data_IF_140443307452
#
_entry.id   IF_140443307452
#
_cell.length_a   1.000
_cell.length_b   1.000
_cell.length_c   1.000
_cell.angle_alpha   90.00
_cell.angle_beta   90.00
_cell.angle_gamma   90.00
#
_symmetry.space_group_name_H-M   'P 1'
#
loop_
_entity.id
_entity.type
_entity.pdbx_description
1 polymer ?
#
# COMPACT_ATOMS: atom_id res chain seq x y z
N UNK A 1 24.44 -4.82 -4.30
CA UNK A 1 24.20 -3.64 -4.13
C UNK A 1 24.59 -3.37 -6.40
N UNK A 2 23.76 -2.55 -6.84
CA UNK A 2 24.34 -2.81 -8.32
C UNK A 2 25.04 -2.23 -8.08
N UNK A 3 26.74 -2.27 -9.46
CA UNK A 3 27.58 -1.62 -9.68
C UNK A 3 27.67 -0.44 -10.42
N UNK A 4 28.14 0.82 -9.65
CA UNK A 4 27.78 2.11 -10.79
C UNK A 4 29.20 1.86 -11.87
N UNK A 5 29.11 2.57 -12.66
CA UNK A 5 30.17 3.24 -13.86
C UNK A 5 30.09 4.42 -13.93
N UNK A 6 30.92 5.25 -14.99
CA UNK A 6 30.58 6.30 -15.39
C UNK A 6 31.32 6.04 -16.81
N UNK A 7 30.11 6.49 -18.22
CA UNK A 7 30.84 6.87 -19.24
C UNK A 7 31.85 7.83 -19.55
N UNK A 8 32.82 7.72 -19.98
CA UNK A 8 34.20 8.75 -20.84
C UNK A 8 32.82 9.61 -21.52
N UNK A 9 32.34 9.13 -22.16
CA UNK A 9 31.35 10.41 -23.20
C UNK A 9 30.77 11.27 -22.54
N UNK A 10 30.43 10.79 -20.62
CA UNK A 10 29.33 11.35 -20.12
C UNK A 10 29.97 12.01 -18.71
N UNK A 11 30.73 12.50 -18.45
CA UNK A 11 31.33 12.48 -17.36
C UNK A 11 30.48 13.09 -15.87
N UNK A 12 30.84 12.70 -14.48
CA UNK A 12 29.88 12.82 -13.64
C UNK A 12 28.63 12.55 -13.38
N UNK A 13 28.21 11.71 -14.61
CA UNK A 13 27.03 10.77 -14.27
C UNK A 13 27.34 9.40 -14.14
N UNK A 14 26.77 8.75 -13.28
CA UNK A 14 26.33 7.72 -12.68
C UNK A 14 25.42 6.48 -12.98
N UNK A 15 26.03 5.70 -13.79
CA UNK A 15 25.19 4.39 -14.36
C UNK A 15 25.27 2.93 -13.74
N UNK A 16 24.02 2.25 -13.97
CA UNK A 16 24.04 0.82 -13.60
C UNK A 16 23.41 -0.24 -14.60
N UNK A 17 23.34 -1.04 -14.42
CA UNK A 17 22.52 -2.15 -14.89
C UNK A 17 20.99 -2.57 -14.23
N UNK A 18 19.80 -1.74 -14.43
CA UNK A 18 18.48 -2.04 -14.26
C UNK A 18 18.38 -3.61 -14.25
N UNK A 19 17.73 -3.82 -13.19
CA UNK A 19 17.08 -5.45 -13.51
C UNK A 19 15.99 -5.51 -14.13
N UNK A 20 15.14 -4.73 -13.16
CA UNK A 20 13.48 -4.74 -14.07
C UNK A 20 13.38 -4.23 -15.61
N UNK A 21 14.44 -3.54 -16.17
CA UNK A 21 13.97 -2.90 -17.23
C UNK A 21 15.04 -3.62 -18.03
N UNK A 22 16.20 -4.43 -17.42
CA UNK A 22 17.48 -5.18 -18.42
C UNK A 22 18.18 -4.08 -19.36
N UNK A 23 18.20 -3.19 -18.42
CA UNK A 23 18.47 -2.18 -19.47
C UNK A 23 19.93 -0.72 -18.79
N UNK A 24 20.84 -0.66 -18.88
CA UNK A 24 21.64 0.63 -18.43
C UNK A 24 21.00 2.15 -17.99
N UNK A 25 21.04 2.56 -16.99
CA UNK A 25 20.25 3.46 -16.32
C UNK A 25 20.86 4.60 -16.11
N UNK A 26 20.87 5.92 -15.99
CA UNK A 26 21.66 6.96 -14.92
C UNK A 26 20.93 6.74 -13.44
N UNK A 27 21.54 7.40 -12.95
CA UNK A 27 20.99 7.35 -11.03
C UNK A 27 19.57 8.37 -11.18
N UNK A 28 19.50 9.39 -12.18
CA UNK A 28 18.57 10.48 -12.47
C UNK A 28 17.34 10.13 -13.02
N UNK A 29 17.65 9.32 -13.94
CA UNK A 29 17.09 8.72 -15.02
C UNK A 29 15.83 7.61 -13.74
N UNK A 30 16.84 6.49 -13.41
CA UNK A 30 15.57 5.74 -12.07
C UNK A 30 15.24 6.62 -11.05
N UNK A 31 15.28 7.40 -10.52
CA UNK A 31 14.76 8.41 -9.40
C UNK A 31 13.57 8.78 -10.38
N UNK A 32 13.67 9.38 -11.92
CA UNK A 32 12.74 10.20 -12.42
C UNK A 32 11.49 8.68 -12.75
N UNK A 33 12.12 7.86 -12.83
CA UNK A 33 10.93 6.71 -13.45
C UNK A 33 10.40 6.10 -12.03
N UNK A 34 10.85 6.38 -10.85
CA UNK A 34 10.09 6.11 -9.74
C UNK A 34 9.43 7.05 -9.51
N UNK A 35 9.44 8.35 -9.48
CA UNK A 35 8.42 9.38 -9.36
C UNK A 35 7.70 9.33 -9.99
N UNK A 36 7.67 8.82 -11.45
CA UNK A 36 6.51 9.10 -12.02
C UNK A 36 5.22 7.58 -12.08
N UNK A 37 6.40 6.74 -11.47
CA UNK A 37 5.58 5.29 -11.12
C UNK A 37 5.00 5.66 -9.64
N UNK A 38 5.43 6.06 -8.60
CA UNK A 38 5.02 6.35 -7.68
C UNK A 38 4.05 7.44 -6.88
N UNK A 39 4.52 8.25 -7.31
CA UNK A 39 3.73 9.86 -7.57
C UNK A 39 2.48 10.15 -8.47
N UNK A 40 3.01 9.97 -9.55
CA UNK A 40 2.17 10.45 -10.80
C UNK A 40 1.06 9.45 -11.66
N UNK A 41 1.31 8.55 -10.85
CA UNK A 41 0.62 7.21 -11.00
C UNK A 41 0.51 6.59 -12.97
N UNK A 42 1.43 7.36 -13.65
CA UNK A 42 1.87 6.59 -14.79
C UNK A 42 2.38 4.95 -15.01
N UNK A 43 1.24 4.74 -15.69
CA UNK A 43 1.36 3.08 -15.85
C UNK A 43 2.67 2.48 -16.61
N UNK A 44 3.05 3.25 -17.62
CA UNK A 44 4.51 2.70 -18.26
C UNK A 44 5.55 2.11 -16.92
N UNK A 45 5.30 2.95 -15.84
CA UNK A 45 6.42 3.36 -15.05
C UNK A 45 6.09 2.20 -13.84
N UNK A 46 4.48 1.32 -14.04
CA UNK A 46 4.16 0.25 -12.90
C UNK A 46 5.58 -0.62 -12.64
N UNK A 47 6.52 -0.83 -13.57
CA UNK A 47 8.01 -1.64 -12.84
C UNK A 47 8.53 -1.14 -12.08
N UNK A 48 8.50 0.33 -11.75
CA UNK A 48 9.23 0.85 -10.79
C UNK A 48 8.69 1.40 -9.69
N UNK A 49 6.91 0.71 -9.68
CA UNK A 49 6.28 1.43 -8.34
C UNK A 49 7.13 0.35 -7.12
N UNK A 50 7.00 0.70 -5.77
CA UNK A 50 7.57 0.22 -4.65
C UNK A 50 9.34 -0.43 -5.20
N UNK A 51 9.73 0.09 -5.79
CA UNK A 51 11.29 -0.30 -6.07
C UNK A 51 12.30 0.38 -4.94
N UNK A 52 12.85 -0.83 -4.15
CA UNK A 52 13.63 -0.21 -2.79
C UNK A 52 14.92 0.59 -3.56
N UNK A 53 15.22 0.14 -5.01
CA UNK A 53 16.66 1.10 -5.42
C UNK A 53 16.13 2.73 -6.23
N UNK A 54 15.43 2.35 -6.86
CA UNK A 54 14.62 3.55 -7.53
C UNK A 54 14.53 4.40 -6.19
N UNK A 55 14.00 3.92 -5.31
CA UNK A 55 13.18 5.14 -3.82
C UNK A 55 14.77 5.58 -3.33
N UNK A 56 15.79 4.46 -3.68
CA UNK A 56 16.92 5.13 -2.73
C UNK A 56 17.79 6.36 -3.96
N UNK A 57 17.90 6.20 -4.91
CA UNK A 57 17.76 7.13 -6.41
C UNK A 57 17.27 8.43 -5.97
N UNK A 58 15.56 8.15 -5.83
CA UNK A 58 15.03 9.22 -5.74
C UNK A 58 15.13 10.14 -4.20
N UNK A 59 15.80 9.84 -3.10
CA UNK A 59 15.99 9.90 -1.94
C UNK A 59 14.85 9.51 -1.32
N UNK A 60 14.33 8.91 -1.60
CA UNK A 60 12.75 8.58 -0.62
C UNK A 60 12.96 7.51 0.43
N UNK A 61 13.35 8.20 1.84
CA UNK A 61 14.24 6.73 2.27
C UNK A 61 13.21 5.97 3.31
N UNK A 62 11.95 6.97 3.33
CA UNK A 62 10.51 6.87 3.98
C UNK A 62 9.49 6.16 2.95
N UNK A 63 9.82 5.63 1.79
CA UNK A 63 8.77 5.67 0.67
C UNK A 63 8.16 3.77 1.37
N UNK A 64 6.66 4.34 1.25
CA UNK A 64 5.90 2.95 1.38
C UNK A 64 6.24 1.84 0.45
N UNK A 65 6.63 0.93 0.75
CA UNK A 65 6.91 -0.51 0.15
C UNK A 65 6.17 -1.28 0.00
N UNK A 66 5.12 -1.35 0.63
CA UNK A 66 3.59 -2.01 0.22
C UNK A 66 2.96 -2.46 -0.84
N UNK A 67 2.92 -3.48 -1.32
CA UNK A 67 2.53 -4.18 -2.54
C UNK A 67 0.77 -3.65 -2.62
N UNK A 68 0.67 -3.39 -1.88
CA UNK A 68 -0.75 -2.69 -1.72
C UNK A 68 -0.73 -1.38 -2.54
N UNK A 69 0.13 -0.62 -2.12
CA UNK A 69 0.29 0.57 -2.38
C UNK A 69 -0.47 1.46 -3.32
N UNK A 70 -1.83 2.61 -2.90
CA UNK A 70 -2.23 2.51 -4.64
C UNK A 70 -3.05 1.78 -5.63
N UNK A 71 -3.32 0.37 -5.09
CA UNK A 71 -4.11 -0.73 -5.90
C UNK A 71 -5.81 -0.06 -5.49
N UNK A 72 -6.30 -0.50 -6.44
CA UNK A 72 -7.79 -0.41 -6.14
C UNK A 72 -8.26 -2.27 -5.70
N UNK A 73 -7.50 -2.39 -4.29
CA UNK A 73 -8.55 -3.31 -3.59
C UNK A 73 -9.27 -2.74 -2.57
N UNK A 74 -10.41 -3.28 -2.24
CA UNK A 74 -11.68 -2.97 -1.05
C UNK A 74 -10.66 -3.32 0.33
N UNK A 75 -10.86 -2.41 1.50
CA UNK A 75 -10.38 -2.99 2.56
C UNK A 75 -11.13 -3.72 2.95
N UNK A 76 -11.97 -3.98 3.26
CA UNK A 76 -13.08 -5.24 4.16
C UNK A 76 -13.07 -6.74 3.89
N UNK A 77 -12.90 -6.60 1.78
CA UNK A 77 -13.15 -7.84 1.48
C UNK A 77 -11.57 -8.11 0.63
N UNK A 78 -10.74 -7.47 1.12
CA UNK A 78 -9.10 -7.32 0.16
C UNK A 78 -9.05 -7.96 -1.39
N UNK A 79 -10.53 -7.75 -2.14
CA UNK A 79 -10.41 -8.12 -3.53
C UNK A 79 -10.34 -6.65 -4.07
N UNK A 80 -9.48 -6.84 -5.46
CA UNK A 80 -9.73 -5.62 -6.56
C UNK A 80 -10.74 -5.56 -7.22
N UNK A 81 -11.00 -4.10 -6.86
CA UNK A 81 -12.25 -3.32 -7.60
C UNK A 81 -11.70 -2.65 -8.78
N UNK A 82 -12.75 -2.33 -9.88
CA UNK A 82 -12.75 -1.32 -10.61
C UNK A 82 -12.81 0.25 -10.39
N UNK A 83 -13.37 0.36 -9.15
CA UNK A 83 -13.48 1.16 -8.23
C UNK A 83 -13.57 1.20 -6.68
N UNK A 84 -13.05 2.22 -6.02
CA UNK A 84 -13.87 1.95 -4.27
C UNK A 84 -14.77 3.53 -4.15
N UNK A 85 -15.23 3.24 -3.11
CA UNK A 85 -16.40 3.64 -2.32
C UNK A 85 -15.72 4.49 -1.23
N UNK A 86 -15.78 5.71 -1.32
CA UNK A 86 -15.29 6.34 -0.22
C UNK A 86 -13.68 5.93 -0.04
N UNK A 87 -13.13 5.90 -1.21
CA UNK A 87 -11.91 5.19 -1.15
C UNK A 87 -11.15 4.19 -0.33
N UNK A 88 -12.37 3.30 -0.09
CA UNK A 88 -12.32 2.70 0.92
C UNK A 88 -12.87 1.16 0.58
N UNK A 89 -14.36 1.06 0.33
CA UNK A 89 -14.74 -0.33 0.06
C UNK A 89 -14.95 -0.79 -1.67
N UNK A 90 -15.02 -1.85 -1.96
CA UNK A 90 -15.88 -1.80 -3.45
C UNK A 90 -17.75 -1.76 -2.86
N UNK A 91 -18.03 -1.52 -4.26
CA UNK A 91 -19.66 -1.70 -4.12
C UNK A 91 -20.27 -2.47 -4.16
N UNK A 92 -19.53 -3.55 -3.15
CA UNK A 92 -20.60 -5.05 -3.49
C UNK A 92 -20.53 -4.55 -1.06
N UNK A 93 -19.15 -4.82 -1.33
CA UNK A 93 -19.49 -4.28 0.22
C UNK A 93 -19.80 -3.19 0.65
N UNK A 94 -19.82 -2.13 0.33
CA UNK A 94 -20.71 -0.69 0.22
C UNK A 94 -22.26 -0.83 0.39
N UNK A 95 -22.76 -2.10 -0.38
CA UNK A 95 -23.97 -2.36 -0.79
C UNK A 95 -24.44 -2.74 0.84
N UNK A 96 -23.33 -3.72 1.01
CA UNK A 96 -23.74 -4.93 2.12
C UNK A 96 -23.99 -4.09 3.44
N UNK A 97 -23.02 -2.74 3.26
CA UNK A 97 -22.88 -2.08 4.84
C UNK A 97 -24.26 -1.13 4.64
N UNK A 98 -24.56 -0.56 3.78
CA UNK A 98 -26.01 0.16 3.31
C UNK A 98 -27.16 -0.91 3.98
N UNK A 99 -27.20 -2.43 3.56
CA UNK A 99 -28.10 -3.01 3.91
C UNK A 99 -28.18 -3.48 5.23
N UNK A 100 -26.60 -3.57 5.85
CA UNK A 100 -26.84 -3.75 7.40
C UNK A 100 -27.33 -2.47 8.53
N UNK A 101 -27.10 -1.25 7.84
CA UNK A 101 -27.30 -0.04 8.34
C UNK A 101 -29.20 0.26 8.64
N UNK A 102 -29.62 -0.36 7.13
CA UNK A 102 -30.75 0.12 7.18
C UNK A 102 -32.00 -1.42 7.34
N UNK A 103 -30.79 -2.43 8.49
CA UNK A 103 -31.61 -3.71 8.65
C UNK A 103 -32.30 -4.11 7.68
N UNK A 104 -32.56 -4.78 6.50
CA UNK A 104 -32.93 -5.03 5.42
C UNK A 104 -31.70 -4.96 3.86
N UNK A 105 -31.95 -6.54 3.44
CA UNK A 105 -31.29 -6.65 2.17
C UNK A 105 -31.85 -6.46 0.98
N UNK A 106 -31.78 -6.45 -0.06
CA UNK A 106 -32.04 -6.61 -1.63
C UNK A 106 -33.69 -6.77 -1.50
N UNK A 107 -34.36 -8.23 -0.78
CA UNK A 107 -35.07 -9.01 -0.91
C UNK A 107 -36.00 -8.74 0.67
N UNK A 108 -35.87 -7.75 1.17
CA UNK A 108 -36.67 -7.06 2.64
C UNK A 108 -36.04 -8.09 3.66
N UNK A 109 -35.28 -9.14 3.78
CA UNK A 109 -34.85 -9.83 4.79
C UNK A 109 -33.39 -8.96 5.79
N UNK A 110 -33.74 -9.84 6.91
CA UNK A 110 -32.76 -8.82 7.62
C UNK A 110 -30.70 -9.65 7.32
N UNK A 111 -30.20 -8.78 7.29
CA UNK A 111 -28.76 -9.22 6.37
C UNK A 111 -28.19 -10.35 7.50
N UNK A 112 -27.83 -11.21 6.98
CA UNK A 112 -26.95 -12.31 7.74
C UNK A 112 -25.28 -12.63 7.58
N UNK A 113 -25.38 -12.02 6.49
CA UNK A 113 -23.94 -12.40 5.90
C UNK A 113 -22.54 -11.63 6.50
N UNK A 114 -23.18 -10.41 6.99
CA UNK A 114 -22.29 -9.66 7.47
C UNK A 114 -22.08 -9.48 8.65
N UNK A 115 -20.62 -9.82 8.71
CA UNK A 115 -20.26 -9.58 10.46
C UNK A 115 -20.63 -7.65 11.08
N UNK A 116 -20.95 -8.25 12.15
CA UNK A 116 -21.26 -6.42 13.03
C UNK A 116 -19.92 -5.18 12.39
N UNK A 117 -21.20 -4.58 12.38
CA UNK A 117 -20.18 -3.29 11.75
C UNK A 117 -19.91 -2.62 13.37
N UNK A 118 -18.95 -2.28 13.73
CA UNK A 118 -18.24 -1.42 14.59
C UNK A 118 -17.36 -0.57 14.14
N UNK A 119 -17.95 0.57 15.26
CA UNK A 119 -16.69 1.91 15.01
C UNK A 119 -15.29 1.51 15.89
N UNK A 120 -14.17 1.43 14.82
CA UNK A 120 -12.91 0.99 14.88
C UNK A 120 -11.95 2.19 14.96
N UNK A 121 -11.11 2.27 15.38
CA UNK A 121 -9.87 2.99 15.44
C UNK A 121 -8.11 2.07 15.54
N UNK A 122 -7.00 2.24 14.75
CA UNK A 122 -5.98 1.90 15.06
C UNK A 122 -5.00 3.20 14.97
N UNK A 123 -4.09 2.80 15.86
CA UNK A 123 -2.70 3.70 15.50
C UNK A 123 -1.46 3.27 14.20
N UNK A 124 -0.90 4.28 13.91
CA UNK A 124 0.24 3.46 13.24
C UNK A 124 1.28 4.48 12.94
N UNK A 125 2.33 4.27 12.53
CA UNK A 125 3.26 5.03 12.11
C UNK A 125 3.62 5.36 10.67
N UNK A 126 3.42 6.72 9.79
CA UNK A 126 3.82 6.68 8.23
C UNK A 126 5.08 7.51 8.22
N UNK A 127 6.27 6.48 7.98
CA UNK A 127 7.27 7.18 7.97
C UNK A 127 8.21 7.33 9.57
N UNK A 128 8.05 8.23 10.20
CA UNK A 128 8.68 9.03 11.42
C UNK A 128 7.32 9.42 12.05
N UNK A 129 5.73 9.57 10.87
CA UNK A 129 4.60 10.55 12.24
C UNK A 129 3.52 9.63 12.16
N UNK A 130 3.21 10.23 13.40
CA UNK A 130 2.48 8.77 14.20
C UNK A 130 0.99 9.46 13.17
N UNK A 131 -0.07 8.50 13.23
CA UNK A 131 -1.34 8.55 12.29
C UNK A 131 -2.29 7.47 13.31
N UNK A 132 -3.76 8.20 13.36
CA UNK A 132 -5.05 7.30 13.29
C UNK A 132 -5.64 7.53 12.72
N UNK A 133 -6.19 6.09 12.42
CA UNK A 133 -7.54 5.81 11.46
C UNK A 133 -8.42 5.34 11.65
N UNK A 134 -9.38 5.80 11.43
CA UNK A 134 -11.03 5.25 12.22
C UNK A 134 -11.86 5.09 11.34
N UNK A 135 -12.40 4.46 11.20
CA UNK A 135 -13.76 3.95 10.75
C UNK A 135 -14.86 3.73 11.52
N UNK A 136 -16.14 4.32 11.33
CA UNK A 136 -17.87 4.55 11.86
C UNK A 136 -17.90 3.13 11.90
N UNK A 137 -17.93 2.08 11.12
CA UNK A 137 -18.18 1.45 10.19
C UNK A 137 -17.33 -0.19 9.64
N UNK A 138 -17.10 -0.81 10.57
CA UNK A 138 -16.04 -1.98 9.88
C UNK A 138 -16.28 -3.47 10.37
N UNK A 139 -15.77 -4.25 9.70
CA UNK A 139 -15.85 -5.83 10.72
C UNK A 139 -14.97 -5.59 11.08
N UNK A 140 -13.66 -5.48 10.98
CA UNK A 140 -12.55 -5.77 12.43
C UNK A 140 -11.08 -5.22 11.98
N UNK A 141 -9.86 -5.34 12.39
CA UNK A 141 -8.93 -4.34 12.53
C UNK A 141 -8.24 -4.19 10.90
N UNK A 142 -8.15 -5.83 10.02
CA UNK A 142 -7.40 -5.82 9.15
C UNK A 142 -8.34 -5.12 8.02
N UNK A 143 -9.71 -4.61 7.92
CA UNK A 143 -9.80 -3.80 7.26
C UNK A 143 -9.62 -2.10 7.47
N UNK A 144 -8.68 -1.88 8.25
CA UNK A 144 -8.18 -0.46 8.83
C UNK A 144 -6.85 -0.67 8.47
N UNK A 145 -5.94 -1.86 8.67
CA UNK A 145 -5.02 -2.01 8.47
C UNK A 145 -4.48 -2.21 7.19
N UNK A 146 -5.42 -2.87 6.09
CA UNK A 146 -5.26 -2.80 4.75
C UNK A 146 -5.48 -1.56 3.93
N UNK A 147 -6.30 -0.76 4.17
CA UNK A 147 -6.75 0.82 4.13
C UNK A 147 -5.18 1.30 4.51
N UNK A 148 -5.02 1.36 5.77
CA UNK A 148 -3.47 2.12 5.91
C UNK A 148 -2.38 1.99 5.21
N UNK A 149 -2.06 0.42 4.96
CA UNK A 149 -0.96 -0.21 4.05
C UNK A 149 -1.16 0.60 2.41
N UNK A 150 -2.31 0.47 2.17
CA UNK A 150 -2.72 0.86 0.60
C UNK A 150 -2.67 2.57 0.40
N UNK A 151 -3.11 3.15 1.32
CA UNK A 151 -3.11 4.56 0.91
C UNK A 151 -1.86 5.68 1.92
N UNK A 152 -1.10 5.02 2.54
CA UNK A 152 0.41 5.70 3.02
C UNK A 152 1.31 5.74 1.76
N UNK A 153 1.61 7.05 1.41
CA UNK A 153 2.57 7.03 0.97
C UNK A 153 4.21 6.82 1.04
N UNK A 154 3.89 6.89 2.85
CA UNK A 154 5.24 6.29 3.54
C UNK A 154 5.34 5.19 4.16
N UNK A 155 6.44 4.81 4.58
CA UNK A 155 6.33 3.16 5.03
C UNK A 155 5.43 3.13 6.33
N UNK A 156 4.54 2.26 6.46
CA UNK A 156 3.54 2.17 7.41
C UNK A 156 4.37 0.54 8.78
N UNK A 157 4.13 1.17 9.96
CA UNK A 157 4.44 0.31 11.45
C UNK A 157 3.33 0.44 11.85
N UNK A 158 2.77 -0.91 12.17
CA UNK A 158 1.99 -1.08 13.18
C UNK A 158 2.70 -1.12 14.37
N UNK A 159 1.94 -0.68 16.00
CA UNK A 159 2.21 -1.34 16.87
C UNK A 159 1.23 -2.07 17.29
N UNK A 160 1.87 -3.40 17.93
CA UNK A 160 0.76 -4.23 18.89
C UNK A 160 1.44 -4.53 20.25
N UNK A 161 0.22 -3.91 20.86
CA UNK A 161 0.29 -4.68 22.26
C UNK A 161 -0.16 -5.67 22.28
N UNK A 162 0.80 -6.69 22.07
CA UNK A 162 0.23 -8.17 22.54
C UNK A 162 1.66 -8.79 23.31
N UNK A 163 1.95 -9.31 24.38
CA UNK A 163 2.50 -10.17 25.13
C UNK A 163 3.01 -11.32 23.75
N UNK A 164 4.64 -11.09 23.31
CA UNK A 164 4.99 -11.67 22.87
C UNK A 164 5.46 -12.92 23.49
N UNK A 165 4.49 -14.16 23.95
CA UNK A 165 5.11 -15.19 23.84
C UNK A 165 5.51 -15.83 23.47
N UNK A 166 7.15 -16.17 23.49
CA UNK A 166 8.02 -16.67 22.48
C UNK A 166 9.01 -15.91 21.93
N UNK A 167 9.86 -16.63 20.98
CA UNK A 167 10.67 -15.57 20.18
C UNK A 167 9.88 -15.33 18.76
N UNK A 168 9.31 -13.95 18.42
CA UNK A 168 9.23 -13.68 17.25
C UNK A 168 10.08 -14.01 15.99
N UNK A 169 10.00 -15.60 15.53
CA UNK A 169 10.66 -16.25 13.97
C UNK A 169 10.17 -15.20 13.05
N UNK A 170 10.76 -14.78 12.23
CA UNK A 170 10.31 -14.17 10.59
C UNK A 170 10.82 -15.22 9.98
N UNK A 171 9.68 -15.76 9.85
CA UNK A 171 9.82 -16.33 8.44
C UNK A 171 10.21 -16.21 7.37
N UNK A 172 11.49 -15.88 7.04
CA UNK A 172 11.53 -15.08 5.53
C UNK A 172 10.28 -16.53 4.40
N UNK A 173 9.42 -15.59 4.04
CA UNK A 173 8.82 -15.82 2.48
C UNK A 173 9.52 -15.36 2.15
N UNK A 174 10.52 -16.08 0.84
CA UNK A 174 11.40 -16.40 -0.15
C UNK A 174 11.37 -15.00 -0.75
#
# INVERSE_FOLDING_TARGET
>A
MPDYYELPELPGKKFFRCDRYNANLSTETCADNWRAGNHEGIESRLRCKVCPLGALHAGETAASMSPLKGMLICGRCHTGAARLIAKHLCVSCYNRQREYVIGRNAKGTRPTKLAPLDARRIRYMSGNSPKILALNLSVDTEELIITALRDSKDKVRFGFLGDIRGIPAQLRLW
#
